data_IF_624912339362
#
_entry.id   IF_624912339362
#
_cell.length_a   1.000
_cell.length_b   1.000
_cell.length_c   1.000
_cell.angle_alpha   90.00
_cell.angle_beta   90.00
_cell.angle_gamma   90.00
#
_symmetry.space_group_name_H-M   'P 1'
#
loop_
_entity.id
_entity.type
_entity.pdbx_description
1 polymer ?
#
# COMPACT_ATOMS: atom_id res chain seq x y z
N UNK A 1 -3.04 9.61 38.71
CA UNK A 1 -1.72 8.82 39.25
C UNK A 1 -1.42 8.15 38.36
N UNK A 2 0.09 8.54 37.91
CA UNK A 2 1.09 8.65 36.86
C UNK A 2 1.42 7.14 37.25
N UNK A 3 1.39 6.20 38.30
CA UNK A 3 2.14 5.31 38.71
C UNK A 3 1.12 4.20 38.69
N UNK A 4 1.13 3.16 38.17
CA UNK A 4 0.28 2.19 38.36
C UNK A 4 0.75 1.61 40.09
N UNK A 5 -0.78 1.34 40.44
CA UNK A 5 -0.48 0.67 42.22
C UNK A 5 -0.35 -0.56 41.95
N UNK A 6 -0.69 -1.45 41.16
CA UNK A 6 -0.71 -2.59 40.88
C UNK A 6 -0.51 -3.50 39.08
N UNK A 7 0.02 -4.55 39.44
CA UNK A 7 0.52 -5.08 38.11
C UNK A 7 -0.93 -5.18 37.55
N UNK A 8 -1.02 -5.42 36.12
CA UNK A 8 -2.25 -5.71 35.21
C UNK A 8 -2.16 -7.14 35.08
N UNK A 9 -3.58 -8.02 35.01
CA UNK A 9 -3.37 -9.03 34.60
C UNK A 9 -3.03 -9.34 33.39
N UNK A 10 -2.44 -10.77 33.00
CA UNK A 10 -2.27 -10.80 31.47
C UNK A 10 -3.44 -11.29 30.60
N UNK A 11 -4.51 -11.54 31.45
CA UNK A 11 -6.24 -11.52 30.46
C UNK A 11 -6.25 -10.26 30.47
N UNK A 12 -6.37 -8.65 30.74
CA UNK A 12 -6.74 -7.63 30.78
C UNK A 12 -5.80 -6.83 29.67
N UNK A 13 -4.48 -7.35 29.63
CA UNK A 13 -3.28 -6.96 28.64
C UNK A 13 -3.82 -7.38 27.53
N UNK A 14 -4.18 -8.97 27.27
CA UNK A 14 -4.62 -9.19 26.07
C UNK A 14 -5.68 -9.18 25.82
N UNK A 15 -6.72 -8.73 26.43
CA UNK A 15 -8.09 -8.23 26.31
C UNK A 15 -7.80 -6.56 25.59
N UNK A 16 -6.73 -5.55 25.82
CA UNK A 16 -6.79 -4.43 25.54
C UNK A 16 -6.15 -4.38 24.32
N UNK A 17 -5.57 -5.31 23.82
CA UNK A 17 -4.19 -5.65 22.69
C UNK A 17 -5.43 -6.93 21.57
N UNK A 18 -6.78 -6.58 21.87
CA UNK A 18 -7.96 -7.62 21.03
C UNK A 18 -7.54 -6.53 19.47
N UNK A 19 -8.42 -5.43 19.67
CA UNK A 19 -8.36 -4.48 18.82
C UNK A 19 -7.40 -3.35 18.10
N UNK A 20 -6.01 -3.46 18.43
CA UNK A 20 -4.40 -3.53 17.76
C UNK A 20 -4.25 -4.73 17.03
N UNK A 21 -4.89 -4.35 15.62
CA UNK A 21 -4.57 -4.95 14.47
C UNK A 21 -4.30 -4.56 13.06
N UNK A 22 -3.79 -4.99 12.52
CA UNK A 22 -3.06 -4.15 11.23
C UNK A 22 -4.20 -4.43 10.14
N UNK A 23 -4.75 -3.37 9.49
CA UNK A 23 -5.78 -3.37 8.50
C UNK A 23 -5.10 -3.49 6.80
N UNK A 24 -5.36 -4.80 6.16
CA UNK A 24 -5.31 -4.90 4.87
C UNK A 24 -5.75 -3.96 4.34
N UNK A 25 -4.61 -3.05 3.27
CA UNK A 25 -5.00 -1.96 2.34
C UNK A 25 -5.61 -2.73 1.29
N UNK A 26 -6.92 -1.73 0.72
CA UNK A 26 -7.44 -2.17 -0.57
C UNK A 26 -7.22 -2.44 -1.69
N UNK A 27 -6.74 -3.53 -2.68
CA UNK A 27 -6.13 -3.76 -3.28
C UNK A 27 -6.99 -4.01 -4.85
N UNK A 28 -6.78 -3.37 -5.61
CA UNK A 28 -7.68 -3.61 -6.90
C UNK A 28 -6.97 -4.22 -8.11
N UNK A 29 -7.10 -5.12 -9.14
CA UNK A 29 -6.49 -5.40 -10.22
C UNK A 29 -6.90 -4.18 -11.10
N UNK A 30 -5.96 -4.28 -12.14
CA UNK A 30 -5.88 -3.12 -13.17
C UNK A 30 -6.38 -4.40 -14.80
N UNK A 31 -7.37 -3.75 -15.36
CA UNK A 31 -7.93 -4.50 -16.52
C UNK A 31 -7.01 -4.66 -18.03
N UNK A 32 -5.54 -3.51 -18.02
CA UNK A 32 -5.43 -3.66 -19.08
C UNK A 32 -3.90 -4.09 -19.13
N UNK A 33 -3.01 -4.25 -17.64
CA UNK A 33 -1.57 -5.34 -17.54
C UNK A 33 -1.74 -6.03 -16.82
N UNK A 34 -3.36 -6.48 -16.12
CA UNK A 34 -3.41 -7.22 -15.00
C UNK A 34 -2.64 -7.23 -13.48
N UNK A 35 -1.77 -6.08 -13.24
CA UNK A 35 -1.17 -5.71 -12.05
C UNK A 35 -2.15 -5.59 -10.92
N UNK A 36 -1.62 -5.56 -9.25
CA UNK A 36 -2.16 -5.33 -8.65
C UNK A 36 -1.77 -4.30 -7.86
N UNK A 37 -2.73 -3.65 -7.59
CA UNK A 37 -2.52 -1.86 -7.05
C UNK A 37 -3.27 -1.75 -5.82
N UNK A 38 -3.12 -0.34 -5.40
CA UNK A 38 -4.10 0.23 -4.48
C UNK A 38 -4.87 1.18 -4.54
N UNK A 39 -6.38 0.98 -4.57
CA UNK A 39 -7.16 1.44 -5.35
C UNK A 39 -7.54 3.25 -5.54
N UNK A 40 -7.40 3.45 -6.39
CA UNK A 40 -7.20 5.23 -6.59
C UNK A 40 -6.00 5.50 -6.74
N UNK A 41 -4.61 5.00 -6.51
CA UNK A 41 -3.39 5.11 -6.67
C UNK A 41 -3.26 4.53 -8.18
N UNK A 42 -1.67 5.78 -8.98
CA UNK A 42 -1.29 5.18 -9.91
C UNK A 42 0.05 4.25 -9.91
N UNK A 43 0.40 3.55 -10.49
CA UNK A 43 1.23 2.13 -10.37
C UNK A 43 2.64 2.24 -11.25
N UNK A 44 3.46 1.53 -11.15
CA UNK A 44 4.39 1.51 -12.24
C UNK A 44 4.15 0.12 -12.70
N UNK A 45 4.44 -0.42 -13.70
CA UNK A 45 4.81 -1.41 -14.40
C UNK A 45 5.45 -1.37 -15.72
N UNK A 46 6.19 -2.01 -15.65
CA UNK A 46 7.42 -2.51 -17.40
C UNK A 46 8.10 -0.74 -17.55
N UNK A 47 8.23 -0.04 -16.54
CA UNK A 47 8.82 1.32 -16.61
C UNK A 47 7.84 2.32 -16.64
N UNK A 48 6.44 1.82 -17.10
CA UNK A 48 5.83 2.77 -17.55
C UNK A 48 4.73 3.34 -16.07
N UNK A 49 3.87 4.32 -15.71
CA UNK A 49 3.61 4.44 -14.77
C UNK A 49 1.86 4.55 -15.29
N UNK A 50 1.01 3.73 -14.81
CA UNK A 50 -0.04 3.43 -14.90
C UNK A 50 -1.31 4.24 -14.48
N UNK A 51 -2.47 4.72 -14.73
CA UNK A 51 -3.39 4.89 -13.57
C UNK A 51 -4.91 4.58 -14.74
N UNK A 52 -5.63 3.74 -14.49
CA UNK A 52 -7.30 3.94 -14.86
C UNK A 52 -7.08 3.34 -16.05
N UNK A 53 -5.89 2.71 -16.53
CA UNK A 53 -5.55 1.88 -17.59
C UNK A 53 -4.70 2.72 -18.65
N UNK A 54 -5.07 3.93 -18.26
CA UNK A 54 -3.48 4.86 -19.09
C UNK A 54 -2.44 4.94 -18.83
N UNK A 55 -1.95 5.07 -19.79
CA UNK A 55 -0.42 5.69 -19.20
C UNK A 55 -0.54 6.78 -19.40
N UNK A 56 0.29 7.71 -17.77
CA UNK A 56 0.55 8.72 -17.72
C UNK A 56 1.74 9.66 -17.88
N UNK A 57 2.77 8.58 -17.33
CA UNK A 57 4.27 8.88 -17.79
C UNK A 57 4.58 7.80 -18.74
N UNK A 58 5.17 7.77 -19.48
CA UNK A 58 6.36 6.49 -20.00
C UNK A 58 7.66 6.87 -18.97
N UNK A 59 7.86 5.83 -19.26
CA UNK A 59 9.52 5.54 -18.30
C UNK A 59 10.55 5.78 -19.58
N UNK A 60 11.35 6.40 -18.90
CA UNK A 60 12.08 7.33 -20.01
C UNK A 60 12.71 6.50 -21.08
N UNK A 61 12.27 6.76 -22.11
CA UNK A 61 12.48 6.56 -23.36
C UNK A 61 13.96 6.96 -23.81
N UNK A 62 14.92 6.05 -23.36
CA UNK A 62 15.96 6.86 -23.98
C UNK A 62 15.89 7.75 -25.41
N UNK A 63 15.98 8.72 -25.58
CA UNK A 63 15.99 9.23 -26.74
C UNK A 63 17.11 8.67 -27.62
N UNK A 64 16.86 7.99 -28.47
CA UNK A 64 18.42 7.47 -29.24
C UNK A 64 18.42 8.45 -30.54
N UNK A 65 19.22 9.76 -30.08
CA UNK A 65 18.98 11.02 -31.26
C UNK A 65 19.78 10.16 -32.03
N UNK A 66 19.41 10.27 -33.06
CA UNK A 66 19.36 9.55 -34.44
C UNK A 66 20.53 11.29 -35.19
N UNK A 67 21.63 10.95 -35.26
CA UNK A 67 22.83 11.89 -36.14
C UNK A 67 23.33 11.04 -37.25
#
# INVERSE_FOLDING_TARGET
>A
MPNPKWRHSKSRKRKRRTHYKAETPQLGLCKTTGAMHIMHHAYWHEGDMYYKGHVLIKGGEAKTAEA
#
